data_IF_691372865059
#
_entry.id   IF_691372865059
#
_cell.length_a   1.000
_cell.length_b   1.000
_cell.length_c   1.000
_cell.angle_alpha   90.00
_cell.angle_beta   90.00
_cell.angle_gamma   90.00
#
_symmetry.space_group_name_H-M   'P 1'
#
loop_
_entity.id
_entity.type
_entity.pdbx_description
1 polymer ?
#
# COMPACT_ATOMS: atom_id res chain seq x y z
N UNK A 1 -13.92 14.22 13.57
CA UNK A 1 -12.41 13.39 12.90
C UNK A 1 -12.32 12.07 13.35
N UNK A 2 -12.09 11.77 15.15
CA UNK A 2 -12.17 10.53 15.61
C UNK A 2 -13.15 9.51 14.73
N UNK A 3 -14.66 9.91 14.48
CA UNK A 3 -16.22 9.00 14.54
C UNK A 3 -15.50 8.39 12.89
N UNK A 4 -14.88 9.30 11.83
CA UNK A 4 -14.23 8.62 10.47
C UNK A 4 -13.71 7.63 10.44
N UNK A 5 -12.25 8.11 11.76
CA UNK A 5 -11.69 7.36 11.22
C UNK A 5 -11.77 6.28 11.65
N UNK A 6 -12.81 5.54 12.92
CA UNK A 6 -13.33 4.89 13.45
C UNK A 6 -13.99 4.24 12.82
N UNK A 7 -14.90 4.66 12.29
CA UNK A 7 -16.41 4.10 11.22
C UNK A 7 -15.01 3.26 10.12
N UNK A 8 -14.27 3.98 9.35
CA UNK A 8 -13.20 3.43 8.80
C UNK A 8 -12.11 2.15 9.12
N UNK A 9 -11.75 2.11 10.60
CA UNK A 9 -11.14 0.94 10.94
C UNK A 9 -12.21 -0.02 11.07
N UNK A 10 -13.47 0.03 11.51
CA UNK A 10 -14.35 -0.84 11.66
C UNK A 10 -14.25 -1.67 10.30
N UNK A 11 -14.56 -0.67 8.97
CA UNK A 11 -14.83 -1.29 7.99
C UNK A 11 -13.57 -2.39 7.12
N UNK A 12 -12.69 -1.44 7.65
CA UNK A 12 -11.43 -2.35 6.78
C UNK A 12 -10.97 -4.05 7.92
N UNK A 13 -11.60 -3.60 9.07
CA UNK A 13 -11.32 -5.01 10.12
C UNK A 13 -11.98 -6.67 9.06
N UNK A 14 -12.96 -6.13 9.01
CA UNK A 14 -13.96 -6.58 8.21
C UNK A 14 -12.69 -7.93 7.24
N UNK A 15 -12.26 -6.75 6.10
CA UNK A 15 -11.62 -7.52 5.27
C UNK A 15 -10.09 -7.84 5.73
N UNK A 16 -9.49 -7.83 6.86
CA UNK A 16 -7.99 -8.31 7.29
C UNK A 16 -8.27 -8.95 7.06
N UNK A 17 -7.68 -10.03 6.45
CA UNK A 17 -7.54 -11.58 6.44
C UNK A 17 -6.32 -11.97 7.47
N UNK A 18 -7.16 -12.44 8.27
CA UNK A 18 -6.22 -12.94 9.51
C UNK A 18 -5.51 -13.90 9.17
N UNK A 19 -5.25 -14.18 8.17
CA UNK A 19 -4.70 -16.03 7.45
C UNK A 19 -3.50 -15.41 6.76
N UNK A 20 -2.76 -14.29 6.25
CA UNK A 20 -1.46 -13.76 5.66
C UNK A 20 -0.74 -14.52 6.81
N UNK A 21 -0.32 -15.76 7.27
CA UNK A 21 0.55 -16.41 7.93
C UNK A 21 1.95 -15.55 7.33
N UNK A 22 2.38 -15.50 5.82
CA UNK A 22 3.64 -15.63 5.14
C UNK A 22 3.94 -14.29 5.27
N UNK A 23 5.29 -14.07 6.09
CA UNK A 23 5.93 -12.88 5.32
C UNK A 23 6.57 -12.26 4.83
N UNK A 24 6.16 -11.09 3.99
CA UNK A 24 6.44 -10.61 3.04
C UNK A 24 7.86 -10.48 2.82
N UNK A 25 8.30 -11.00 2.40
CA UNK A 25 9.70 -10.74 1.95
C UNK A 25 10.45 -9.51 2.10
N UNK A 26 11.98 -9.42 2.65
CA UNK A 26 11.86 -7.94 2.80
C UNK A 26 12.39 -6.66 1.64
N UNK A 27 12.63 -7.48 0.38
CA UNK A 27 12.45 -6.34 -0.73
C UNK A 27 11.29 -6.25 -1.36
N UNK A 28 10.07 -6.67 -0.98
CA UNK A 28 8.87 -6.42 -1.57
C UNK A 28 8.39 -5.81 -0.19
N UNK A 29 8.87 -5.98 1.10
CA UNK A 29 8.08 -4.98 2.13
C UNK A 29 9.21 -3.67 2.49
N UNK A 30 10.02 -3.40 1.85
CA UNK A 30 10.68 -2.07 1.52
C UNK A 30 10.23 -1.49 0.71
N UNK A 31 9.75 -2.10 -0.78
CA UNK A 31 9.23 -1.48 -1.59
C UNK A 31 7.71 -1.00 -1.05
N UNK A 32 6.87 -1.83 -0.58
CA UNK A 32 5.40 -1.21 0.06
C UNK A 32 5.36 0.16 1.08
N UNK A 33 7.01 -0.10 2.00
CA UNK A 33 7.60 0.76 3.06
C UNK A 33 7.51 2.59 2.25
N UNK A 34 8.68 2.01 1.25
CA UNK A 34 9.05 3.39 0.51
C UNK A 34 7.82 4.03 -0.12
N UNK A 35 6.93 3.20 -0.93
CA UNK A 35 5.61 3.51 -1.41
C UNK A 35 4.65 4.77 -0.31
N UNK A 36 4.76 3.99 0.81
CA UNK A 36 3.78 4.29 1.69
C UNK A 36 4.28 5.69 2.12
N UNK A 37 5.49 5.68 2.49
CA UNK A 37 6.39 7.08 2.63
C UNK A 37 6.05 8.56 1.07
N UNK A 38 6.25 7.99 0.34
CA UNK A 38 6.09 8.89 -1.39
C UNK A 38 4.53 9.13 -0.99
N UNK A 39 3.55 8.11 -0.81
CA UNK A 39 2.26 8.37 -0.93
C UNK A 39 1.78 9.31 0.08
N UNK A 40 2.40 9.68 1.49
CA UNK A 40 2.17 10.46 2.71
C UNK A 40 2.92 11.74 2.27
N UNK A 41 3.64 11.74 1.63
CA UNK A 41 4.72 13.27 1.40
C UNK A 41 3.30 13.52 0.60
N UNK A 42 3.40 13.28 -1.14
CA UNK A 42 2.61 13.60 -1.90
C UNK A 42 1.55 14.15 -1.72
N UNK A 43 0.51 13.11 -0.65
CA UNK A 43 -0.56 13.50 -0.20
C UNK A 43 -0.82 14.99 0.57
N UNK A 44 -0.02 15.25 1.45
CA UNK A 44 0.58 16.17 2.38
C UNK A 44 0.81 17.36 1.51
N UNK A 45 1.37 17.42 0.36
CA UNK A 45 1.69 18.54 -0.58
C UNK A 45 0.55 18.48 -1.31
N UNK A 46 -0.29 19.28 -1.54
CA UNK A 46 -1.46 19.64 -2.29
C UNK A 46 -2.12 18.89 -2.43
N UNK A 47 -1.98 17.57 -2.46
CA UNK A 47 -2.79 16.44 -2.60
C UNK A 47 -2.58 16.47 -4.25
N UNK A 48 -1.04 15.87 -4.22
CA UNK A 48 -0.72 15.02 -5.60
C UNK A 48 -1.16 14.57 -6.42
N UNK A 49 -2.03 14.03 -6.34
CA UNK A 49 -3.04 12.92 -6.78
C UNK A 49 -2.46 12.48 -7.96
N UNK A 50 -1.73 13.12 -9.28
CA UNK A 50 -1.52 12.54 -9.91
C UNK A 50 0.21 11.72 -9.76
N UNK A 51 1.06 12.21 -8.98
CA UNK A 51 1.92 11.66 -8.35
C UNK A 51 1.97 10.30 -7.79
N UNK A 52 0.62 10.48 -6.76
CA UNK A 52 -0.10 9.16 -6.27
C UNK A 52 -0.47 7.69 -7.05
N UNK A 53 -0.94 8.60 -8.34
CA UNK A 53 -1.61 7.71 -9.48
C UNK A 53 -0.44 6.71 -10.09
N UNK A 54 0.59 7.38 -10.25
CA UNK A 54 1.46 7.04 -11.01
C UNK A 54 2.73 6.25 -10.07
N UNK A 55 2.72 6.57 -9.22
CA UNK A 55 3.39 5.62 -7.55
C UNK A 55 2.74 4.26 -7.38
N UNK A 56 1.41 4.20 -7.52
CA UNK A 56 0.71 3.25 -7.48
C UNK A 56 1.09 1.87 -8.61
N UNK A 57 0.80 2.45 -10.23
CA UNK A 57 1.25 1.60 -11.08
C UNK A 57 2.52 1.73 -11.36
N UNK A 58 3.28 1.97 -10.55
CA UNK A 58 4.78 1.38 -10.33
C UNK A 58 4.77 -0.19 -9.34
N UNK A 59 4.23 0.52 -8.50
CA UNK A 59 4.18 -0.05 -6.99
C UNK A 59 3.61 -1.42 -8.03
N UNK A 60 2.26 -1.69 -8.32
CA UNK A 60 1.56 -3.04 -9.12
C UNK A 60 2.35 -3.67 -9.91
N UNK A 61 3.05 -2.94 -10.97
CA UNK A 61 4.12 -3.53 -11.53
C UNK A 61 4.87 -4.56 -11.11
N UNK A 62 5.77 -3.46 -9.95
CA UNK A 62 6.74 -4.28 -9.37
C UNK A 62 6.36 -5.96 -8.51
N UNK A 63 5.05 -5.84 -8.06
CA UNK A 63 4.24 -6.42 -7.40
C UNK A 63 4.06 -8.07 -8.44
N UNK A 64 3.67 -7.60 -10.08
CA UNK A 64 3.10 -8.28 -10.66
C UNK A 64 4.83 -8.69 -11.89
N UNK A 65 5.77 -8.05 -11.40
CA UNK A 65 6.89 -8.71 -11.99
C UNK A 65 7.70 -9.69 -11.24
N UNK A 66 7.22 -9.39 -9.72
CA UNK A 66 7.90 -10.42 -8.93
C UNK A 66 6.75 -11.54 -8.74
N UNK A 67 5.64 -12.07 -8.91
CA UNK A 67 5.03 -12.94 -9.27
C UNK A 67 5.33 -13.93 -10.50
N UNK A 68 5.84 -13.47 -11.48
CA UNK A 68 6.06 -14.31 -12.80
C UNK A 68 7.48 -14.75 -12.67
N UNK A 69 8.17 -14.34 -11.60
CA UNK A 69 9.55 -14.83 -11.43
C UNK A 69 9.41 -15.96 -10.58
N UNK A 70 8.28 -16.38 -9.54
CA UNK A 70 7.82 -17.28 -8.54
C UNK A 70 7.52 -18.61 -9.53
N UNK A 71 8.13 -18.92 -11.06
CA UNK A 71 7.88 -20.20 -11.58
C UNK A 71 8.37 -21.34 -11.54
#
# INVERSE_FOLDING_TARGET
>A
FMQTLYDCDEVLSLHREENISVPVPAEEQKLVDDHNKAFLESMSDDLRTTDVLDGFMELLKAINGNLNDLK
#
